data_IF_004182405070
#
_entry.id   IF_004182405070
#
_cell.length_a   1.000
_cell.length_b   1.000
_cell.length_c   1.000
_cell.angle_alpha   90.00
_cell.angle_beta   90.00
_cell.angle_gamma   90.00
#
_symmetry.space_group_name_H-M   'P 1'
#
loop_
_entity.id
_entity.type
_entity.pdbx_description
1 polymer ?
#
# COMPACT_ATOMS: atom_id res chain seq x y z
N UNK A 1 8.29 0.20 -23.09
CA UNK A 1 7.50 -0.80 -22.25
C UNK A 1 8.24 -0.82 -20.85
N UNK A 2 7.54 0.25 -19.82
CA UNK A 2 7.98 0.13 -18.56
C UNK A 2 7.42 -0.57 -17.71
N UNK A 3 8.01 -1.08 -16.45
CA UNK A 3 7.83 -1.83 -15.11
C UNK A 3 7.12 -0.58 -13.95
N UNK A 4 6.06 -0.84 -13.53
CA UNK A 4 5.49 -0.42 -12.26
C UNK A 4 6.04 -1.29 -10.90
N UNK A 5 6.53 -0.76 -9.99
CA UNK A 5 6.61 -1.66 -9.18
C UNK A 5 5.97 -0.82 -7.47
N UNK A 6 4.71 -1.51 -7.41
CA UNK A 6 3.84 -0.71 -6.19
C UNK A 6 3.96 -1.03 -5.21
N UNK A 7 4.49 -0.62 -4.06
CA UNK A 7 5.10 -0.96 -2.85
C UNK A 7 4.29 -0.62 -1.38
N UNK A 8 4.30 -1.83 -1.11
CA UNK A 8 3.16 -1.22 0.50
C UNK A 8 4.31 -0.10 1.23
N UNK A 9 3.96 0.33 2.52
CA UNK A 9 4.87 1.50 3.26
C UNK A 9 5.32 0.04 4.31
N UNK A 10 6.35 0.49 4.72
CA UNK A 10 7.21 -0.40 6.00
C UNK A 10 6.31 -0.25 7.08
N UNK A 11 6.65 -1.11 8.10
CA UNK A 11 6.07 -1.17 9.45
C UNK A 11 5.83 -0.37 9.96
N UNK A 12 3.98 0.56 10.47
CA UNK A 12 3.79 1.23 10.56
C UNK A 12 3.68 1.17 12.16
N UNK A 13 3.59 2.20 13.22
CA UNK A 13 3.91 2.23 14.83
C UNK A 13 2.29 1.99 15.44
N UNK A 14 1.74 0.42 15.16
CA UNK A 14 0.45 0.09 15.63
C UNK A 14 0.25 0.03 17.05
N UNK A 15 -0.52 1.11 17.73
CA UNK A 15 -0.59 1.10 18.41
C UNK A 15 -0.03 2.13 19.08
N UNK A 16 0.57 3.01 18.97
CA UNK A 16 1.30 4.34 19.42
C UNK A 16 0.04 5.41 19.28
N UNK A 17 0.79 6.30 19.53
CA UNK A 17 -0.74 7.62 19.42
C UNK A 17 -0.32 8.30 18.57
N UNK A 18 1.20 8.05 17.73
CA UNK A 18 0.80 8.46 15.93
C UNK A 18 1.16 7.28 15.37
N UNK A 19 -0.11 6.09 14.79
CA UNK A 19 0.13 5.19 14.00
C UNK A 19 0.96 5.99 12.66
N UNK A 20 0.94 6.89 12.10
CA UNK A 20 1.21 7.54 10.41
C UNK A 20 2.51 7.72 10.60
N UNK A 21 3.35 7.00 11.66
CA UNK A 21 4.87 7.17 11.86
C UNK A 21 5.52 5.17 11.67
N UNK A 22 6.09 5.22 10.84
CA UNK A 22 6.92 3.98 10.87
C UNK A 22 7.57 3.39 12.05
N UNK A 23 7.10 2.52 12.30
CA UNK A 23 8.31 1.89 13.52
C UNK A 23 9.49 1.37 12.95
N UNK A 24 10.55 2.00 13.95
CA UNK A 24 12.01 1.36 13.39
C UNK A 24 12.24 0.47 12.51
N UNK A 25 11.50 -1.00 12.94
CA UNK A 25 11.95 -2.12 11.90
C UNK A 25 11.11 -1.28 10.79
N UNK A 26 10.12 -0.87 10.58
CA UNK A 26 9.41 0.04 9.20
C UNK A 26 10.47 0.54 8.41
N UNK A 27 11.32 1.49 9.18
CA UNK A 27 12.47 1.94 8.90
C UNK A 27 13.71 1.25 7.77
N UNK A 28 13.91 0.51 8.67
CA UNK A 28 14.97 -0.73 8.62
C UNK A 28 14.34 -1.69 7.24
N UNK A 29 13.12 -1.65 7.21
CA UNK A 29 12.18 -2.76 5.95
C UNK A 29 12.99 -2.17 4.71
N UNK A 30 12.44 -0.48 4.46
CA UNK A 30 12.15 0.42 4.04
C UNK A 30 13.78 0.75 3.01
N UNK A 31 14.90 0.55 3.80
CA UNK A 31 16.26 0.94 3.51
C UNK A 31 16.53 -0.69 2.86
N UNK A 32 16.22 -1.77 3.31
CA UNK A 32 16.96 -2.99 3.03
C UNK A 32 16.47 -2.96 1.81
N UNK A 33 14.60 -2.65 1.73
CA UNK A 33 14.31 -2.33 -0.01
C UNK A 33 15.34 -1.68 -1.03
N UNK A 34 15.53 -0.63 -0.46
CA UNK A 34 15.89 0.45 -0.95
C UNK A 34 17.47 -0.38 -1.78
N UNK A 35 17.88 -0.52 -0.82
CA UNK A 35 19.11 -1.75 -0.92
C UNK A 35 19.08 -2.62 -2.16
N UNK A 36 17.86 -4.17 -1.86
CA UNK A 36 17.73 -4.83 -2.84
C UNK A 36 17.51 -4.03 -4.25
N UNK A 37 16.90 -2.84 -4.40
CA UNK A 37 16.45 -2.61 -5.69
C UNK A 37 18.09 -2.03 -6.34
N UNK A 38 18.78 -1.66 -5.34
CA UNK A 38 20.00 -1.16 -6.12
C UNK A 38 21.04 -2.03 -6.38
N UNK A 39 20.96 -3.48 -5.65
CA UNK A 39 21.74 -4.76 -5.95
C UNK A 39 21.32 -5.19 -7.67
N UNK A 40 19.87 -5.06 -7.73
CA UNK A 40 19.47 -5.55 -8.84
C UNK A 40 19.68 -4.71 -9.99
N UNK A 41 20.39 -3.45 -9.86
CA UNK A 41 20.54 -2.54 -10.81
C UNK A 41 19.18 -1.62 -11.16
N UNK A 42 18.14 -1.39 -10.33
CA UNK A 42 16.95 -0.93 -11.17
C UNK A 42 17.39 0.76 -10.73
N UNK A 43 16.75 1.36 -12.11
CA UNK A 43 16.86 2.93 -12.18
C UNK A 43 15.71 2.92 -12.62
N UNK A 44 14.79 4.04 -11.69
CA UNK A 44 13.44 4.79 -11.78
C UNK A 44 13.63 6.00 -12.14
N UNK A 45 12.85 6.01 -13.40
CA UNK A 45 12.49 7.08 -13.78
C UNK A 45 11.65 8.33 -13.13
N UNK A 46 10.91 7.32 -12.20
CA UNK A 46 10.00 8.31 -11.48
C UNK A 46 9.63 7.71 -10.01
N UNK A 47 9.14 8.32 -9.41
CA UNK A 47 8.38 8.17 -8.09
C UNK A 47 7.22 8.90 -7.81
N UNK A 48 6.53 7.96 -7.35
CA UNK A 48 5.12 8.29 -6.92
C UNK A 48 4.77 7.78 -5.68
N UNK A 49 4.14 8.90 -4.60
CA UNK A 49 3.47 8.44 -3.42
C UNK A 49 2.55 9.12 -2.55
N UNK A 50 2.18 7.93 -2.11
CA UNK A 50 0.75 8.83 -1.25
C UNK A 50 0.86 9.98 -0.31
N UNK A 51 0.67 11.14 0.64
CA UNK A 51 0.83 12.07 1.05
C UNK A 51 1.00 11.87 2.46
N UNK A 52 0.68 10.55 2.82
CA UNK A 52 0.89 10.17 4.50
C UNK A 52 1.95 9.72 4.84
N UNK A 53 2.31 10.07 6.36
CA UNK A 53 3.82 10.60 6.87
C UNK A 53 4.67 8.90 6.48
N UNK A 54 3.61 7.84 6.60
CA UNK A 54 4.65 6.46 6.68
C UNK A 54 4.64 6.34 4.53
N UNK A 55 4.49 6.89 4.07
CA UNK A 55 4.65 6.47 2.72
C UNK A 55 5.96 7.68 2.15
N UNK A 56 6.23 8.88 3.13
CA UNK A 56 6.94 9.62 2.85
C UNK A 56 8.42 8.72 3.35
N UNK A 57 8.26 8.29 4.85
CA UNK A 57 8.87 7.94 5.51
C UNK A 57 9.59 6.38 4.78
N UNK A 58 8.71 5.73 4.26
CA UNK A 58 9.12 4.65 3.20
C UNK A 58 10.24 4.84 2.19
N UNK A 59 9.33 6.09 1.28
CA UNK A 59 10.34 6.35 -0.09
C UNK A 59 11.57 6.96 0.79
N UNK A 60 11.41 7.53 2.00
CA UNK A 60 13.12 8.69 2.13
C UNK A 60 14.05 6.68 2.72
N UNK A 61 13.76 6.07 3.22
CA UNK A 61 14.55 4.49 3.81
C UNK A 61 14.95 4.11 2.18
N UNK A 62 13.87 3.79 0.87
CA UNK A 62 14.16 2.80 -0.04
C UNK A 62 15.06 4.25 -1.04
N UNK A 63 14.91 5.52 -1.06
CA UNK A 63 16.16 5.97 -1.21
C UNK A 63 17.38 6.69 -0.96
N UNK A 64 17.34 6.23 0.52
CA UNK A 64 18.77 6.08 1.09
C UNK A 64 20.05 4.83 1.13
N UNK A 65 18.75 3.00 0.93
CA UNK A 65 19.26 2.30 0.86
C UNK A 65 19.28 2.24 -1.10
N UNK A 66 18.69 2.63 -2.12
CA UNK A 66 19.04 2.88 -3.58
C UNK A 66 20.12 4.11 -3.57
N UNK A 67 20.24 4.92 -3.50
CA UNK A 67 21.29 6.17 -2.87
C UNK A 67 20.92 6.94 -4.14
N UNK A 68 19.63 7.06 -4.34
CA UNK A 68 19.12 7.80 -5.37
C UNK A 68 18.40 9.38 -5.00
N UNK A 69 19.46 10.18 -4.64
CA UNK A 69 19.42 11.95 -4.22
C UNK A 69 18.75 12.74 -5.36
N UNK A 70 18.78 12.05 -6.27
CA UNK A 70 18.44 12.62 -7.80
C UNK A 70 16.82 13.20 -7.56
N UNK A 71 16.58 11.55 -7.63
CA UNK A 71 14.82 11.50 -7.31
C UNK A 71 13.55 12.36 -6.64
N UNK A 72 13.03 12.67 -7.27
CA UNK A 72 12.03 13.82 -6.34
C UNK A 72 10.29 12.62 -6.31
N UNK A 73 10.09 12.53 -5.63
CA UNK A 73 8.28 12.17 -5.81
C UNK A 73 7.50 12.68 -6.04
N UNK A 74 6.51 12.68 -6.89
CA UNK A 74 5.20 13.40 -7.01
C UNK A 74 4.37 12.90 -5.96
N UNK A 75 3.68 13.90 -4.96
CA UNK A 75 3.08 13.14 -4.33
C UNK A 75 1.42 13.23 -4.59
N UNK A 76 0.47 11.81 -4.30
CA UNK A 76 -0.34 11.94 -5.18
C UNK A 76 -1.46 11.40 -4.13
N UNK A 77 -2.22 11.92 -3.66
CA UNK A 77 -3.25 11.68 -2.67
C UNK A 77 -4.13 10.87 -2.70
N UNK A 78 -4.48 10.25 -3.79
CA UNK A 78 -5.50 9.12 -4.28
C UNK A 78 -4.55 7.88 -4.29
N UNK A 79 -3.68 8.09 -3.63
CA UNK A 79 -2.92 6.50 -3.39
C UNK A 79 -2.72 6.44 -1.54
N UNK A 80 -3.34 7.33 -0.85
CA UNK A 80 -3.80 7.16 0.79
C UNK A 80 -4.53 6.29 0.74
N UNK A 81 -4.12 5.30 2.38
CA UNK A 81 -4.80 4.98 3.10
C UNK A 81 -6.25 4.91 2.99
N UNK A 82 -7.48 4.20 2.60
CA UNK A 82 -8.86 4.36 3.30
C UNK A 82 -8.44 4.44 4.92
N UNK A 83 -9.92 5.34 5.71
CA UNK A 83 -9.23 5.64 7.10
C UNK A 83 -10.39 4.22 7.91
N UNK A 84 -9.56 3.61 8.44
CA UNK A 84 -10.07 2.34 8.69
C UNK A 84 -11.02 2.27 10.16
N UNK A 85 -10.71 3.54 10.69
CA UNK A 85 -11.66 3.54 12.27
C UNK A 85 -13.29 4.50 11.40
N UNK A 86 -13.36 5.60 10.29
CA UNK A 86 -14.60 5.47 9.89
C UNK A 86 -15.24 4.14 9.41
N UNK A 87 -14.42 3.52 8.27
CA UNK A 87 -14.92 2.16 7.51
C UNK A 87 -15.68 1.43 9.01
N UNK A 88 -15.07 1.04 10.11
CA UNK A 88 -15.34 0.35 11.27
C UNK A 88 -16.72 1.12 11.96
N UNK A 89 -16.68 2.12 12.01
CA UNK A 89 -17.67 3.30 13.11
C UNK A 89 -18.75 3.32 11.87
N UNK A 90 -18.79 3.27 11.03
CA UNK A 90 -19.97 3.14 9.84
C UNK A 90 -21.01 1.61 10.32
N UNK A 91 -20.63 0.59 10.49
CA UNK A 91 -21.49 -0.72 11.11
C UNK A 91 -21.03 -0.82 12.59
N UNK A 92 -20.28 -0.47 13.22
CA UNK A 92 -20.57 -0.69 14.83
C UNK A 92 -20.07 0.75 15.30
N UNK A 93 -20.88 1.96 15.53
CA UNK A 93 -20.72 3.04 16.16
C UNK A 93 -20.19 3.24 17.47
N UNK A 94 -20.29 1.98 18.66
CA UNK A 94 -19.77 1.88 19.80
C UNK A 94 -17.64 2.08 19.88
N UNK A 95 -17.30 2.64 20.82
CA UNK A 95 -16.16 2.42 20.98
C UNK A 95 -15.15 1.02 20.76
N UNK A 96 -14.62 0.58 20.08
CA UNK A 96 -13.25 -0.78 20.05
C UNK A 96 -12.64 -0.72 21.43
N UNK A 97 -12.39 -1.88 21.99
CA UNK A 97 -11.18 -1.98 22.88
C UNK A 97 -10.27 -1.95 22.22
N UNK A 98 -8.97 -1.55 22.26
CA UNK A 98 -7.75 -1.55 21.29
C UNK A 98 -7.57 -3.22 21.48
N UNK A 99 -7.39 -3.68 20.21
CA UNK A 99 -6.78 -5.13 19.73
C UNK A 99 -5.69 -5.73 20.39
N UNK A 100 -5.86 -5.76 22.03
CA UNK A 100 -4.06 -6.41 22.84
C UNK A 100 -4.38 -7.56 22.81
N UNK A 101 -5.43 -8.67 22.10
CA UNK A 101 -5.66 -9.89 22.76
C UNK A 101 -6.10 -10.23 20.80
N UNK A 102 -5.42 -11.89 20.36
CA UNK A 102 -6.05 -12.41 19.56
C UNK A 102 -7.02 -12.55 19.52
N UNK A 103 -7.72 -12.38 19.91
CA UNK A 103 -9.56 -12.31 20.05
C UNK A 103 -10.27 -10.87 19.60
N UNK A 104 -9.48 -10.12 20.45
CA UNK A 104 -9.78 -8.46 19.94
C UNK A 104 -9.24 -8.41 18.34
N UNK A 105 -8.23 -8.70 18.39
CA UNK A 105 -7.55 -8.50 16.98
C UNK A 105 -8.62 -8.94 16.11
N UNK A 106 -8.61 -10.69 16.33
CA UNK A 106 -9.81 -11.35 15.13
C UNK A 106 -10.83 -10.29 14.93
N UNK A 107 -11.73 -9.60 16.02
CA UNK A 107 -12.76 -9.02 16.16
C UNK A 107 -12.87 -7.59 15.35
N UNK A 108 -11.94 -6.73 15.69
CA UNK A 108 -11.36 -5.94 14.83
C UNK A 108 -11.61 -6.03 13.27
N UNK A 109 -10.81 -7.10 13.02
CA UNK A 109 -10.60 -7.34 11.46
C UNK A 109 -12.04 -8.02 10.92
N UNK A 110 -12.23 -8.55 11.34
CA UNK A 110 -13.74 -9.06 11.18
C UNK A 110 -15.03 -7.68 11.01
N UNK A 111 -14.66 -7.17 11.34
CA UNK A 111 -15.56 -5.71 11.86
C UNK A 111 -14.63 -4.88 10.18
N UNK A 112 -13.72 -4.41 10.04
CA UNK A 112 -13.06 -3.90 9.11
C UNK A 112 -13.17 -4.56 8.17
N UNK A 113 -13.24 -6.35 7.92
CA UNK A 113 -13.83 -6.81 6.22
C UNK A 113 -15.01 -6.09 6.39
N UNK A 114 -16.27 -6.12 6.95
CA UNK A 114 -17.91 -6.23 6.97
C UNK A 114 -17.95 -4.50 6.40
N UNK A 115 -17.09 -3.77 7.03
CA UNK A 115 -17.51 -2.10 7.00
C UNK A 115 -16.52 -2.10 5.38
N UNK A 116 -15.86 -2.81 5.18
CA UNK A 116 -15.05 -2.45 3.87
C UNK A 116 -16.01 -2.78 2.87
N UNK A 117 -16.83 -4.23 3.05
CA UNK A 117 -17.71 -4.75 2.03
C UNK A 117 -19.05 -3.58 1.88
N UNK A 118 -19.22 -3.45 2.93
CA UNK A 118 -20.58 -2.46 2.95
C UNK A 118 -20.18 -1.04 2.08
N UNK A 119 -18.63 -0.72 2.12
CA UNK A 119 -18.37 0.81 1.39
C UNK A 119 -18.30 0.61 -0.04
N UNK A 120 -17.44 -1.03 -0.31
CA UNK A 120 -17.26 -0.81 -1.31
C UNK A 120 -18.61 -1.68 -2.25
N UNK A 121 -18.97 -1.83 -1.94
CA UNK A 121 -21.02 -2.28 -2.37
C UNK A 121 -22.03 -0.98 -2.26
N UNK A 122 -21.37 0.41 -1.87
CA UNK A 122 -22.24 1.49 -1.54
C UNK A 122 -23.34 0.91 -0.58
N UNK A 123 -23.34 0.32 0.16
CA UNK A 123 -24.31 -0.16 1.39
C UNK A 123 -24.32 0.77 2.48
N UNK A 124 -22.77 1.44 2.53
CA UNK A 124 -22.67 2.27 3.49
C UNK A 124 -21.58 3.61 3.13
N UNK A 125 -21.63 4.86 3.69
CA UNK A 125 -20.53 5.80 2.97
C UNK A 125 -19.65 6.25 4.94
N UNK A 126 -18.64 6.17 4.95
CA UNK A 126 -17.69 6.43 6.08
C UNK A 126 -17.84 7.28 5.85
N UNK A 127 -18.07 8.12 7.29
CA UNK A 127 -17.37 9.86 7.04
C UNK A 127 -16.58 10.48 7.29
N UNK A 128 -16.34 11.79 6.01
CA UNK A 128 -15.15 12.25 6.48
C UNK A 128 -14.21 11.65 5.23
N UNK A 129 -15.05 10.51 4.20
CA UNK A 129 -14.38 9.56 2.93
C UNK A 129 -14.99 10.22 2.53
N UNK A 130 -14.36 10.08 0.78
CA UNK A 130 -15.18 10.14 -0.39
C UNK A 130 -16.11 8.50 -1.09
N UNK A 131 -16.71 8.40 -1.32
CA UNK A 131 -17.12 7.34 -2.26
C UNK A 131 -16.51 6.44 -2.57
N UNK A 132 -16.64 5.18 -2.63
CA UNK A 132 -15.76 4.03 -2.78
C UNK A 132 -15.68 4.39 -4.76
N UNK A 133 -16.15 4.53 -4.98
CA UNK A 133 -16.04 4.89 -6.90
C UNK A 133 -14.90 6.11 -6.83
N UNK A 134 -15.23 6.97 -5.81
CA UNK A 134 -13.72 8.40 -6.30
C UNK A 134 -12.76 7.49 -5.85
N UNK A 135 -12.03 6.81 -4.50
CA UNK A 135 -11.27 6.46 -4.01
C UNK A 135 -10.53 5.63 -5.34
N UNK A 136 -11.65 4.97 -5.32
CA UNK A 136 -10.85 3.99 -7.35
C UNK A 136 -10.43 4.74 -7.86
N UNK A 137 -10.96 5.56 -8.45
CA UNK A 137 -10.62 6.79 -9.45
C UNK A 137 -9.99 7.42 -8.88
N UNK A 138 -9.16 7.53 -7.87
CA UNK A 138 -8.05 8.21 -7.37
C UNK A 138 -6.67 7.60 -7.62
N UNK A 139 -7.07 6.17 -7.46
CA UNK A 139 -5.82 5.14 -7.87
C UNK A 139 -5.76 4.82 -9.21
N UNK A 140 -6.81 4.90 -9.92
CA UNK A 140 -6.60 4.97 -11.38
C UNK A 140 -6.14 5.60 -12.62
N UNK A 141 -6.52 7.03 -12.03
CA UNK A 141 -5.93 8.48 -12.14
C UNK A 141 -4.34 8.31 -11.79
N UNK A 142 -3.82 8.06 -10.86
CA UNK A 142 -2.43 7.16 -10.72
C UNK A 142 -1.48 6.32 -11.26
N UNK A 143 -2.60 5.56 -12.35
CA UNK A 143 -2.13 4.35 -12.68
C UNK A 143 -2.14 4.81 -14.25
N UNK A 144 -3.01 5.68 -14.70
CA UNK A 144 -3.24 6.57 -15.93
C UNK A 144 -2.06 7.47 -16.27
N UNK A 145 -1.73 8.26 -15.07
CA UNK A 145 -0.82 9.19 -15.23
C UNK A 145 0.72 8.46 -15.51
N UNK A 146 1.15 7.17 -14.75
CA UNK A 146 2.14 6.46 -15.25
C UNK A 146 2.33 6.07 -16.85
N UNK A 147 1.13 5.21 -17.06
CA UNK A 147 0.92 5.11 -18.98
C UNK A 147 1.45 6.49 -19.82
N UNK A 148 0.39 7.31 -19.37
CA UNK A 148 0.42 8.34 -20.14
C UNK A 148 2.45 9.26 -20.19
N UNK A 149 3.03 9.65 -18.93
CA UNK A 149 4.09 10.01 -19.01
C UNK A 149 5.54 9.62 -18.93
N UNK A 150 5.17 7.89 -18.36
CA UNK A 150 6.59 7.45 -18.21
C UNK A 150 6.67 5.99 -19.28
N UNK A 151 7.71 5.90 -19.34
CA UNK A 151 7.88 4.66 -20.43
C UNK A 151 9.14 3.57 -19.74
N UNK A 152 9.99 4.22 -18.61
CA UNK A 152 10.55 3.30 -17.72
C UNK A 152 10.38 2.64 -16.68
N UNK A 153 10.87 2.58 -15.65
CA UNK A 153 10.94 1.46 -14.63
C UNK A 153 9.98 2.92 -13.59
N UNK A 154 8.69 2.71 -12.97
CA UNK A 154 8.30 3.86 -11.86
C UNK A 154 8.02 3.08 -10.94
N UNK A 155 8.25 3.75 -9.86
CA UNK A 155 8.18 3.31 -8.26
C UNK A 155 6.72 4.42 -7.89
N UNK A 156 5.97 3.37 -7.10
CA UNK A 156 4.61 3.66 -6.26
C UNK A 156 4.74 3.16 -5.20
N UNK A 157 4.69 4.25 -3.95
CA UNK A 157 4.40 3.91 -2.57
C UNK A 157 3.51 4.48 -2.08
N UNK A 158 2.87 3.27 -1.49
CA UNK A 158 1.17 3.30 -0.99
C UNK A 158 0.96 2.50 0.06
N UNK A 159 0.01 2.03 0.21
CA UNK A 159 -0.64 1.58 1.36
C UNK A 159 -1.75 -0.27 1.06
N UNK A 160 -1.89 -0.66 1.94
CA UNK A 160 -2.61 -1.90 1.61
C UNK A 160 -3.98 -2.15 0.68
N UNK A 161 -4.92 -1.24 0.70
CA UNK A 161 -5.75 -1.07 0.05
C UNK A 161 -5.69 -0.16 -1.08
N UNK A 162 -4.90 0.93 -1.35
CA UNK A 162 -5.01 0.98 -2.61
C UNK A 162 -4.24 0.34 -3.75
N UNK A 163 -3.24 -0.46 -3.23
CA UNK A 163 -2.53 -1.36 -3.66
C UNK A 163 -3.80 -2.75 -4.20
N UNK A 164 -4.01 -3.02 -3.52
CA UNK A 164 -5.08 -3.74 -3.43
C UNK A 164 -6.17 -3.79 -3.90
N UNK A 165 -6.93 -2.83 -4.57
CA UNK A 165 -7.80 -2.10 -5.16
C UNK A 165 -6.92 -2.00 -6.93
N UNK A 166 -5.57 -1.72 -6.94
CA UNK A 166 -5.49 -1.48 -8.03
C UNK A 166 -5.18 -3.09 -8.56
N UNK A 167 -4.61 -4.22 -8.00
CA UNK A 167 -4.64 -4.87 -8.54
C UNK A 167 -5.88 -5.87 -8.88
N UNK A 168 -6.59 -5.90 -8.12
CA UNK A 168 -7.86 -6.25 -7.98
C UNK A 168 -8.50 -5.70 -9.28
N UNK A 169 -8.69 -4.41 -9.56
CA UNK A 169 -8.79 -3.45 -10.73
C UNK A 169 -8.67 -4.31 -12.00
N UNK A 170 -7.17 -4.54 -12.19
CA UNK A 170 -6.46 -5.08 -13.07
C UNK A 170 -6.58 -6.27 -13.20
N UNK A 171 -7.31 -7.09 -12.61
CA UNK A 171 -7.67 -8.33 -12.66
C UNK A 171 -9.13 -8.76 -12.71
N UNK A 172 -10.03 -7.79 -12.50
CA UNK A 172 -11.30 -7.70 -12.59
C UNK A 172 -12.20 -8.42 -11.41
N UNK A 173 -11.15 -8.44 -10.28
CA UNK A 173 -12.05 -9.47 -9.24
C UNK A 173 -12.91 -8.57 -8.68
N UNK A 174 -13.48 -9.34 -7.83
CA UNK A 174 -15.10 -8.75 -7.03
C UNK A 174 -14.21 -8.15 -5.50
N UNK A 175 -15.06 -7.27 -4.90
CA UNK A 175 -14.85 -6.71 -3.92
C UNK A 175 -14.08 -7.68 -2.55
N UNK A 176 -14.77 -8.85 -2.44
CA UNK A 176 -14.41 -9.70 -1.47
C UNK A 176 -12.91 -10.00 -1.48
N UNK A 177 -12.81 -10.10 -2.51
CA UNK A 177 -11.40 -10.53 -3.14
C UNK A 177 -10.23 -8.92 -3.03
N UNK A 178 -10.17 -8.44 -3.26
CA UNK A 178 -9.78 -6.99 -3.30
C UNK A 178 -9.73 -7.07 -1.51
N UNK A 179 -10.74 -7.19 -0.69
CA UNK A 179 -10.39 -7.14 1.02
C UNK A 179 -9.50 -8.10 1.44
N UNK A 180 -9.57 -9.44 0.39
CA UNK A 180 -8.70 -10.34 1.18
C UNK A 180 -7.30 -9.96 0.71
N UNK A 181 -6.98 -10.04 -0.54
CA UNK A 181 -5.61 -9.38 -0.65
C UNK A 181 -5.42 -8.25 0.52
N UNK A 182 -5.85 -7.38 0.61
CA UNK A 182 -5.73 -5.89 1.41
C UNK A 182 -5.10 -7.01 2.84
N UNK A 183 -5.50 -7.62 3.15
CA UNK A 183 -5.69 -7.97 4.65
C UNK A 183 -4.33 -9.00 4.72
N UNK A 184 -3.67 -9.67 3.36
CA UNK A 184 -2.73 -10.03 3.40
C UNK A 184 -1.06 -9.51 2.66
N UNK A 185 -1.67 -8.26 2.10
CA UNK A 185 -0.18 -7.93 1.63
C UNK A 185 0.63 -7.32 2.93
N UNK A 186 1.78 -7.87 2.49
CA UNK A 186 3.00 -7.97 3.69
C UNK A 186 3.73 -5.86 3.95
N UNK A 187 4.39 -5.51 4.69
CA UNK A 187 4.99 -4.50 4.82
C UNK A 187 6.44 -4.68 3.70
N UNK A 188 6.54 -3.37 3.08
CA UNK A 188 7.33 -3.23 2.13
C UNK A 188 7.46 -3.88 1.22
N UNK A 189 6.02 -5.22 1.07
CA UNK A 189 5.88 -6.18 -0.16
C UNK A 189 6.04 -5.56 -1.41
N UNK A 190 6.29 -6.01 -2.74
CA UNK A 190 6.51 -5.40 -4.03
C UNK A 190 5.33 -5.81 -4.91
N UNK A 191 4.41 -5.39 -5.51
CA UNK A 191 3.79 -5.98 -6.58
C UNK A 191 4.17 -5.12 -8.08
N UNK A 192 4.77 -6.03 -8.85
CA UNK A 192 4.89 -5.57 -10.22
C UNK A 192 3.71 -5.57 -11.07
N UNK A 193 3.77 -4.65 -11.88
CA UNK A 193 2.85 -4.53 -13.25
C UNK A 193 4.19 -4.16 -14.49
N UNK A 194 3.80 -4.96 -15.50
CA UNK A 194 4.44 -4.41 -16.79
C UNK A 194 3.21 -3.55 -17.22
N UNK A 195 4.08 -2.02 -18.16
CA UNK A 195 2.80 -0.91 -18.44
C UNK A 195 3.35 -0.54 -19.85
N UNK A 196 2.67 -0.19 -20.64
CA UNK A 196 2.73 0.56 -21.99
C UNK A 196 1.09 1.98 -21.59
N UNK A 197 1.33 2.47 -23.00
CA UNK A 197 0.09 3.65 -23.30
C UNK A 197 -1.73 3.43 -23.02
N UNK A 198 -1.41 1.80 -23.43
CA UNK A 198 -2.72 1.69 -23.65
C UNK A 198 -2.94 0.12 -22.16
N UNK A 199 -2.47 -0.22 -21.61
CA UNK A 199 -2.68 -0.88 -20.58
C UNK A 199 -1.53 -0.90 -19.54
N UNK A 200 -1.53 -1.76 -18.42
CA UNK A 200 -1.04 -2.00 -17.23
C UNK A 200 -1.45 -3.76 -17.09
N UNK A 201 -0.70 -4.25 -16.92
CA UNK A 201 -0.52 -5.83 -16.59
C UNK A 201 0.27 -6.65 -15.20
N UNK A 202 -0.43 -7.11 -14.55
CA UNK A 202 0.22 -7.73 -13.49
C UNK A 202 1.10 -8.78 -13.73
N UNK A 203 2.39 -8.59 -12.90
CA UNK A 203 3.61 -10.11 -13.03
C UNK A 203 3.75 -10.61 -12.01
N UNK A 204 3.36 -9.89 -10.94
CA UNK A 204 3.91 -10.46 -9.51
C UNK A 204 2.90 -9.62 -8.65
N UNK A 205 2.70 -10.27 -7.08
CA UNK A 205 2.06 -9.43 -6.09
C UNK A 205 1.94 -9.73 -4.67
N UNK A 206 2.67 -9.41 -3.83
CA UNK A 206 2.73 -8.94 -2.49
C UNK A 206 3.82 -9.16 -2.55
N UNK A 207 5.03 -9.87 -3.38
CA UNK A 207 6.43 -10.38 -3.11
C UNK A 207 7.51 -9.91 -2.33
N UNK A 208 8.25 -10.40 -0.75
CA UNK A 208 9.25 -9.74 -0.35
C UNK A 208 10.74 -10.44 -0.89
N UNK A 209 11.03 -10.12 -1.69
CA UNK A 209 12.44 -11.15 -1.97
C UNK A 209 14.11 -10.43 -1.34
N UNK A 210 13.88 -9.11 -1.15
CA UNK A 210 14.63 -8.23 -0.57
C UNK A 210 14.87 -8.85 1.40
N UNK A 211 13.70 -9.83 1.65
CA UNK A 211 14.07 -10.12 2.61
C UNK A 211 13.53 -12.03 2.33
N UNK A 212 14.05 -12.28 1.93
CA UNK A 212 13.79 -14.02 1.56
C UNK A 212 15.16 -14.32 2.69
N UNK A 213 16.46 -13.45 2.79
CA UNK A 213 17.46 -14.38 3.76
C UNK A 213 17.11 -14.68 5.14
N UNK A 214 17.33 -15.56 5.50
CA UNK A 214 16.70 -16.20 6.74
C UNK A 214 17.27 -14.86 7.78
N UNK A 215 18.31 -13.92 7.85
CA UNK A 215 18.99 -12.90 8.80
C UNK A 215 17.48 -12.00 8.95
N UNK A 216 16.39 -11.91 7.52
CA UNK A 216 15.45 -11.19 7.89
C UNK A 216 13.91 -11.95 7.96
N UNK A 217 13.55 -13.08 8.83
CA UNK A 217 12.51 -13.55 9.06
C UNK A 217 11.90 -13.04 9.93
N UNK A 218 12.69 -12.64 10.63
CA UNK A 218 11.43 -11.58 11.76
C UNK A 218 11.23 -10.38 10.97
N UNK A 219 11.71 -9.60 9.94
CA UNK A 219 11.27 -8.36 9.57
C UNK A 219 10.18 -8.81 8.61
N UNK A 220 9.29 -9.90 8.10
CA UNK A 220 8.39 -10.15 7.50
C UNK A 220 6.86 -9.88 8.38
N UNK A 221 6.07 -8.43 8.31
CA UNK A 221 4.88 -7.96 8.96
C UNK A 221 4.15 -7.58 7.97
N UNK A 222 2.44 -7.70 8.79
CA UNK A 222 1.52 -7.57 8.09
C UNK A 222 0.69 -5.97 8.16
N UNK A 223 1.30 -5.32 9.36
CA UNK A 223 0.85 -4.15 10.06
C UNK A 223 1.54 -2.93 10.08
#
# INVERSE_FOLDING_TARGET
MGTLYLVRHGQASFGADDYDNLSPLGHQQSQRLGTYFRERGLQFEAVLMGSLKRHRQTWEGIQTGLQATHLKPLVWPGLNEYDSHAVIHTIHPEPLAKPDTPELYKHHFGLLRKGLQAWMRAEAQPQGMPAFSDFVQGIQDALAHVRAQHSGDVLMVSSGGPISIAVGSLLGTPPESMIEMNMRIRNTAVSECVYNPKRTTLVSFNTINHLDADAYRDWVTFT
#
